data_IF_256623181096
#
_entry.id   IF_256623181096
#
_cell.length_a   1.000
_cell.length_b   1.000
_cell.length_c   1.000
_cell.angle_alpha   90.00
_cell.angle_beta   90.00
_cell.angle_gamma   90.00
#
_symmetry.space_group_name_H-M   'P 1'
#
loop_
_entity.id
_entity.type
_entity.pdbx_description
1 polymer ?
#
# COMPACT_ATOMS: atom_id res chain seq x y z
N UNK A 1 1.39 -17.13 10.61
CA UNK A 1 2.54 -15.97 10.79
C UNK A 1 2.33 -15.03 11.80
N UNK A 2 3.17 -14.64 12.26
CA UNK A 2 3.33 -13.31 12.82
C UNK A 2 4.07 -12.22 11.97
N UNK A 3 3.45 -11.57 11.29
CA UNK A 3 3.92 -10.92 10.12
C UNK A 3 3.62 -8.94 10.50
N UNK A 4 4.49 -8.21 10.69
CA UNK A 4 5.12 -6.82 10.24
C UNK A 4 5.05 -5.83 8.86
N UNK A 5 4.60 -5.09 8.52
CA UNK A 5 4.10 -3.84 9.30
C UNK A 5 2.67 -3.93 9.87
N UNK A 6 2.10 -2.71 11.24
CA UNK A 6 0.91 -2.82 11.65
C UNK A 6 0.70 -1.48 12.19
N UNK A 7 -0.32 -0.46 11.20
CA UNK A 7 -0.61 0.76 11.52
C UNK A 7 -1.34 0.91 12.55
N UNK A 8 -1.61 2.01 13.56
CA UNK A 8 -2.59 2.20 14.60
C UNK A 8 -2.70 3.57 14.63
N UNK A 9 -4.07 3.91 13.86
CA UNK A 9 -4.41 5.31 13.15
C UNK A 9 -6.03 5.44 13.39
N UNK A 10 -6.21 6.52 13.28
CA UNK A 10 -7.58 7.26 13.29
C UNK A 10 -8.74 6.51 14.27
N UNK A 11 -8.14 5.54 15.03
CA UNK A 11 -9.15 4.69 15.82
C UNK A 11 -9.13 3.03 15.19
N UNK A 12 -8.38 3.10 14.11
CA UNK A 12 -8.21 1.85 13.45
C UNK A 12 -7.09 1.02 13.84
N UNK A 13 -7.21 -0.12 13.46
CA UNK A 13 -5.73 -1.21 13.79
C UNK A 13 -5.56 -1.71 11.98
N UNK A 14 -4.83 -1.47 11.24
CA UNK A 14 -4.57 -1.50 9.76
C UNK A 14 -3.35 -2.98 9.92
N UNK A 15 -3.08 -3.89 9.03
CA UNK A 15 -2.44 -4.91 8.97
C UNK A 15 -2.25 -5.06 7.19
N UNK A 16 -1.11 -5.36 6.84
CA UNK A 16 -0.69 -5.40 5.25
C UNK A 16 -0.32 -4.20 4.70
N UNK A 17 1.14 -4.35 4.07
CA UNK A 17 2.02 -2.82 4.17
C UNK A 17 1.26 -2.36 2.74
N UNK A 18 0.11 -3.00 1.34
CA UNK A 18 0.02 -1.95 0.73
C UNK A 18 -1.59 -1.69 1.17
N UNK A 19 -2.39 -2.49 1.89
CA UNK A 19 -3.38 -1.89 2.34
C UNK A 19 -3.49 -0.49 3.26
N UNK A 20 -2.40 -0.46 4.31
CA UNK A 20 -1.97 0.78 4.63
C UNK A 20 -1.40 1.98 4.28
N UNK A 21 -0.85 1.53 3.11
CA UNK A 21 -0.36 2.77 2.25
C UNK A 21 -1.57 2.95 1.54
N UNK A 22 -2.45 2.54 1.21
CA UNK A 22 -3.52 3.30 0.42
C UNK A 22 -4.38 3.63 1.12
N UNK A 23 -4.60 3.39 2.33
CA UNK A 23 -5.52 3.99 3.29
C UNK A 23 -4.91 5.34 4.13
N UNK A 24 -3.49 5.64 3.59
CA UNK A 24 -2.96 6.67 3.72
C UNK A 24 -2.93 7.46 2.71
N UNK A 25 -3.17 7.14 1.41
CA UNK A 25 -3.76 7.65 0.30
C UNK A 25 -4.54 8.62 -0.07
N UNK A 26 -5.56 7.62 0.61
CA UNK A 26 -6.88 8.41 0.59
C UNK A 26 -7.30 9.05 1.43
N UNK A 27 -6.68 9.21 3.00
CA UNK A 27 -6.63 10.00 4.12
C UNK A 27 -5.84 10.78 4.20
N UNK A 28 -4.82 10.70 3.58
CA UNK A 28 -3.49 11.82 3.71
C UNK A 28 -3.28 12.01 2.37
N UNK A 29 -3.85 13.32 1.61
CA UNK A 29 -3.79 12.97 0.01
C UNK A 29 -2.86 13.24 -0.25
N UNK A 30 -1.77 14.30 0.58
CA UNK A 30 -0.79 15.25 0.08
C UNK A 30 0.42 15.03 1.35
N UNK A 31 1.65 14.50 0.91
CA UNK A 31 1.82 14.49 -0.44
C UNK A 31 0.96 12.94 -1.19
N UNK A 32 1.25 13.24 -2.46
CA UNK A 32 0.37 11.93 -3.22
C UNK A 32 1.51 11.38 -3.20
N UNK A 33 1.12 9.81 -2.95
CA UNK A 33 1.90 8.48 -3.01
C UNK A 33 1.34 7.65 -5.31
N UNK A 34 0.24 7.91 -5.40
CA UNK A 34 0.27 7.64 -6.72
C UNK A 34 -0.65 9.09 -7.71
N UNK A 35 0.13 8.74 -8.63
CA UNK A 35 -0.60 9.83 -10.02
C UNK A 35 -2.15 9.45 -10.03
N UNK A 36 -2.28 10.82 -10.63
CA UNK A 36 -3.63 11.03 -10.65
C UNK A 36 -4.49 10.22 -12.43
N UNK A 37 -3.38 10.35 -12.39
CA UNK A 37 -4.06 9.42 -14.32
C UNK A 37 -4.01 7.97 -14.46
N UNK A 38 -5.44 7.40 -13.71
CA UNK A 38 -5.64 6.14 -13.93
C UNK A 38 -4.85 4.86 -14.60
N UNK A 39 -4.02 5.40 -15.88
CA UNK A 39 -3.09 3.88 -16.11
C UNK A 39 -2.12 4.28 -15.90
N UNK A 40 -1.42 5.30 -15.07
CA UNK A 40 -0.02 5.16 -14.83
C UNK A 40 -0.64 5.21 -12.86
N UNK A 41 -1.63 4.78 -12.44
CA UNK A 41 -1.74 4.55 -11.24
C UNK A 41 -2.01 3.32 -11.33
N UNK A 42 -2.49 2.42 -12.20
CA UNK A 42 -2.47 1.01 -12.22
C UNK A 42 -1.07 0.28 -12.88
N UNK A 43 -0.58 1.37 -13.22
CA UNK A 43 1.22 0.93 -13.49
C UNK A 43 1.43 0.66 -12.97
N UNK A 44 1.68 1.60 -11.35
CA UNK A 44 2.37 1.70 -10.35
C UNK A 44 2.05 0.49 -9.39
N UNK A 45 0.83 0.43 -9.36
CA UNK A 45 0.11 -0.90 -8.51
C UNK A 45 0.83 -2.26 -8.61
N UNK A 46 0.63 -2.42 -10.25
CA UNK A 46 0.95 -3.54 -10.71
C UNK A 46 2.33 -4.38 -10.25
N UNK A 47 3.02 -2.53 -10.43
CA UNK A 47 4.41 -3.13 -10.02
C UNK A 47 5.10 -3.17 -8.10
N UNK A 48 3.89 -2.58 -7.75
CA UNK A 48 3.58 -2.84 -6.38
C UNK A 48 3.37 -4.15 -6.14
N UNK A 49 2.24 -4.69 -6.77
CA UNK A 49 1.68 -5.92 -6.48
C UNK A 49 2.85 -7.51 -6.87
N UNK A 50 3.36 -7.22 -7.83
CA UNK A 50 4.49 -7.52 -8.06
C UNK A 50 5.76 -8.11 -7.05
N UNK A 51 5.89 -7.15 -6.31
CA UNK A 51 6.65 -6.94 -5.55
C UNK A 51 6.53 -7.40 -4.30
N UNK A 52 5.14 -6.91 -3.57
CA UNK A 52 4.43 -7.40 -2.24
C UNK A 52 4.21 -8.57 -2.77
N UNK A 53 3.53 -9.15 -3.54
CA UNK A 53 3.03 -10.41 -3.84
C UNK A 53 3.52 -11.81 -4.30
N UNK A 54 4.80 -11.24 -5.37
CA UNK A 54 4.84 -12.30 -6.64
C UNK A 54 6.92 -12.33 -5.70
N UNK A 55 7.15 -11.34 -5.39
CA UNK A 55 8.37 -11.55 -4.51
C UNK A 55 8.66 -11.64 -3.24
N UNK A 56 8.59 -10.57 -2.69
CA UNK A 56 8.81 -10.56 -0.92
C UNK A 56 8.67 -11.75 0.09
N UNK A 57 7.07 -12.62 -0.62
CA UNK A 57 6.65 -13.54 0.48
C UNK A 57 7.85 -14.84 -0.04
N UNK A 58 8.12 -15.16 -1.02
CA UNK A 58 9.38 -15.75 -1.22
C UNK A 58 10.83 -15.68 -0.86
N UNK A 59 11.38 -14.58 -0.50
CA UNK A 59 12.50 -14.38 -0.08
C UNK A 59 12.97 -14.73 1.54
#
# INVERSE_FOLDING_TARGET
MKQVPTLKIDGITIHQSLAIIEYLEEMRPTPRLLPQDPKKRASVRMISDLIAGGIQPLQ
#
